data_IF_724608421401
#
_entry.id   IF_724608421401
#
_cell.length_a   1.000
_cell.length_b   1.000
_cell.length_c   1.000
_cell.angle_alpha   90.00
_cell.angle_beta   90.00
_cell.angle_gamma   90.00
#
_symmetry.space_group_name_H-M   'P 1'
#
loop_
_entity.id
_entity.type
_entity.pdbx_description
1 polymer ?
#
# COMPACT_ATOMS: atom_id res chain seq x y z
N UNK A 1 -9.91 -4.80 4.53
CA UNK A 1 -8.86 -4.01 3.20
C UNK A 1 -7.52 -5.42 2.83
N UNK A 2 -7.85 -5.27 2.23
CA UNK A 2 -6.99 -6.03 1.25
C UNK A 2 -6.09 -5.56 -0.46
N UNK A 3 -5.45 -6.21 -0.53
CA UNK A 3 -4.42 -6.22 -2.24
C UNK A 3 -5.23 -7.20 -3.40
N UNK A 4 -5.53 -7.10 -4.23
CA UNK A 4 -5.83 -7.22 -5.68
C UNK A 4 -4.51 -7.32 -6.55
N UNK A 5 -3.84 -8.87 -6.77
CA UNK A 5 -3.09 -8.79 -7.45
C UNK A 5 -3.67 -9.57 -8.93
N UNK A 6 -2.99 -8.51 -9.67
CA UNK A 6 -3.25 -9.27 -11.06
C UNK A 6 -2.24 -10.08 -11.54
N UNK A 7 -1.96 -11.60 -11.37
CA UNK A 7 -0.84 -12.41 -11.84
C UNK A 7 -1.39 -13.79 -12.86
N UNK A 8 -0.44 -13.54 -14.20
CA UNK A 8 -1.10 -15.10 -14.83
C UNK A 8 -1.58 -16.43 -13.98
N UNK A 9 -0.96 -17.06 -13.16
CA UNK A 9 -1.08 -17.87 -12.30
C UNK A 9 -0.56 -17.50 -10.68
N UNK A 10 -1.87 -18.28 -9.51
CA UNK A 10 -1.67 -18.08 -7.94
C UNK A 10 -0.41 -19.11 -7.80
N UNK A 11 1.36 -18.68 -8.41
CA UNK A 11 2.20 -19.16 -7.81
C UNK A 11 3.04 -18.01 -7.18
N UNK A 12 3.89 -18.67 -6.18
CA UNK A 12 4.54 -17.07 -5.45
C UNK A 12 5.09 -16.48 -6.26
N UNK A 13 6.26 -17.24 -7.18
CA UNK A 13 7.25 -15.81 -8.02
C UNK A 13 6.11 -15.19 -8.60
N UNK A 14 4.73 -15.66 -9.42
CA UNK A 14 4.43 -14.97 -10.26
C UNK A 14 3.42 -13.80 -9.46
N UNK A 15 3.18 -13.94 -8.22
CA UNK A 15 2.86 -13.13 -7.48
C UNK A 15 3.30 -11.70 -6.95
N UNK A 16 4.78 -12.54 -6.84
CA UNK A 16 5.68 -11.96 -6.32
C UNK A 16 6.07 -10.57 -7.40
N UNK A 17 6.56 -11.20 -8.48
CA UNK A 17 7.19 -10.77 -10.43
C UNK A 17 5.92 -9.61 -10.50
N UNK A 18 4.34 -9.99 -10.42
CA UNK A 18 3.28 -9.06 -10.76
C UNK A 18 3.02 -7.80 -9.87
N UNK A 19 3.65 -7.91 -8.14
CA UNK A 19 3.81 -7.21 -7.31
C UNK A 19 5.08 -5.80 -7.17
N UNK A 20 6.08 -6.47 -8.43
CA UNK A 20 7.26 -5.76 -8.41
C UNK A 20 6.97 -4.80 -9.80
N UNK A 21 6.20 -5.58 -10.66
CA UNK A 21 5.51 -4.80 -11.86
C UNK A 21 4.61 -3.93 -11.66
N UNK A 22 3.76 -3.68 -10.24
CA UNK A 22 2.97 -2.62 -10.14
C UNK A 22 1.55 -2.69 -10.48
N UNK A 23 1.28 -4.31 -10.96
CA UNK A 23 0.18 -4.74 -11.62
C UNK A 23 -0.86 -5.45 -9.72
N UNK A 24 -1.11 -4.44 -9.03
CA UNK A 24 -1.73 -4.38 -7.79
C UNK A 24 -2.56 -3.33 -7.37
N UNK A 25 -3.68 -3.60 -6.91
CA UNK A 25 -4.44 -2.97 -6.40
C UNK A 25 -5.02 -2.67 -5.40
N UNK A 26 -4.93 -2.08 -4.06
CA UNK A 26 -5.46 -1.99 -2.82
C UNK A 26 -6.92 -1.53 -3.15
N UNK A 27 -7.68 -2.73 -2.16
CA UNK A 27 -8.92 -2.54 -2.04
C UNK A 27 -9.73 -2.20 -0.05
N UNK A 28 -10.63 -1.17 -0.16
CA UNK A 28 -10.87 -1.43 0.91
C UNK A 28 -12.79 -1.39 0.58
N UNK A 29 -12.96 -2.74 1.08
CA UNK A 29 -14.12 -3.32 1.02
C UNK A 29 -15.05 -3.42 2.48
N UNK A 30 -16.44 -2.41 2.57
CA UNK A 30 -16.65 -2.43 3.56
C UNK A 30 -17.06 -4.14 3.99
N UNK A 31 -17.57 -3.99 5.51
CA UNK A 31 -17.24 -5.16 6.13
C UNK A 31 -18.93 -5.01 7.15
N UNK A 32 -19.08 -6.58 6.45
CA UNK A 32 -20.53 -6.77 7.14
C UNK A 32 -20.75 -7.52 8.50
N UNK A 33 -20.62 -7.39 9.49
CA UNK A 33 -19.96 -7.63 11.29
C UNK A 33 -20.60 -9.32 11.37
N UNK A 34 -21.90 -9.75 10.63
CA UNK A 34 -22.64 -10.50 10.97
C UNK A 34 -22.80 -12.43 9.45
N UNK A 35 -21.37 -11.09 8.41
CA UNK A 35 -21.12 -12.34 7.55
C UNK A 35 -20.25 -13.65 7.84
N UNK A 36 -20.97 -14.58 7.72
CA UNK A 36 -19.56 -15.97 7.31
C UNK A 36 -18.78 -15.89 6.34
N UNK A 37 -17.47 -16.02 6.57
CA UNK A 37 -16.58 -16.45 5.48
C UNK A 37 -16.59 -16.93 4.08
N UNK A 38 -18.03 -17.67 3.91
CA UNK A 38 -18.64 -18.08 2.63
C UNK A 38 -19.36 -16.61 2.07
N UNK A 39 -20.36 -16.41 2.92
CA UNK A 39 -20.87 -15.44 2.66
C UNK A 39 -20.20 -14.11 2.17
N UNK A 40 -19.39 -14.03 2.84
CA UNK A 40 -17.99 -12.71 2.30
C UNK A 40 -17.26 -12.83 1.09
N UNK A 41 -16.95 -13.81 0.55
CA UNK A 41 -16.55 -14.46 -0.72
C UNK A 41 -17.12 -14.52 -1.53
N UNK A 42 -18.86 -14.99 -1.25
CA UNK A 42 -19.55 -14.84 -2.56
C UNK A 42 -19.82 -14.01 -3.01
N UNK A 43 -20.22 -12.76 -1.65
CA UNK A 43 -20.31 -11.03 -1.84
C UNK A 43 -18.83 -10.70 -2.98
N UNK A 44 -17.70 -11.05 -2.32
CA UNK A 44 -17.11 -10.62 -3.13
C UNK A 44 -16.48 -10.76 -4.67
N UNK A 45 -16.77 -12.06 -4.60
CA UNK A 45 -17.01 -12.64 -6.18
C UNK A 45 -17.62 -11.82 -6.89
N UNK A 46 -18.90 -11.36 -6.41
CA UNK A 46 -20.29 -10.61 -7.00
C UNK A 46 -20.01 -9.72 -7.68
N UNK A 47 -19.89 -8.42 -6.36
CA UNK A 47 -19.87 -7.12 -5.87
C UNK A 47 -18.92 -6.58 -6.10
N UNK A 48 -17.75 -6.93 -5.71
CA UNK A 48 -16.56 -6.71 -5.97
C UNK A 48 -15.93 -5.85 -7.35
N UNK A 49 -15.78 -4.29 -7.42
CA UNK A 49 -15.65 -3.70 -8.57
C UNK A 49 -13.70 -4.24 -8.65
N UNK A 50 -13.72 -4.38 -10.28
CA UNK A 50 -12.49 -3.98 -10.31
C UNK A 50 -11.70 -3.01 -11.85
N UNK A 51 -10.94 -3.15 -11.98
CA UNK A 51 -10.16 -2.37 -12.72
C UNK A 51 -9.58 -3.37 -13.99
N UNK A 52 -11.03 -2.78 -15.31
CA UNK A 52 -10.58 -3.58 -16.33
C UNK A 52 -9.26 -3.17 -17.13
N UNK A 53 -8.90 -1.95 -17.01
CA UNK A 53 -7.72 -1.08 -18.09
C UNK A 53 -6.67 -0.18 -17.36
N UNK A 54 -5.89 0.19 -16.99
CA UNK A 54 -5.10 1.32 -17.25
C UNK A 54 -4.39 1.53 -18.40
N UNK A 55 -4.35 2.36 -18.76
CA UNK A 55 -3.65 3.10 -19.87
C UNK A 55 -2.56 4.29 -19.91
N UNK A 56 -1.77 4.25 -20.58
CA UNK A 56 -0.92 5.69 -20.09
C UNK A 56 -0.13 6.01 -21.53
N UNK A 57 -1.13 6.87 -22.45
CA UNK A 57 -1.26 7.28 -23.80
C UNK A 57 -0.19 8.63 -24.23
N UNK A 58 0.83 9.10 -23.99
CA UNK A 58 1.92 9.71 -24.10
C UNK A 58 1.57 10.52 -22.33
N UNK A 59 0.79 11.26 -22.29
CA UNK A 59 0.69 12.12 -20.88
C UNK A 59 -0.52 11.86 -20.44
N UNK A 60 -1.89 10.92 -21.37
CA UNK A 60 -2.80 10.82 -21.29
C UNK A 60 -2.89 9.43 -19.85
N UNK A 61 -3.10 9.90 -18.89
CA UNK A 61 -3.29 8.59 -18.29
C UNK A 61 -4.98 8.43 -17.98
N UNK A 62 -5.67 7.13 -18.69
CA UNK A 62 -6.90 6.71 -18.70
C UNK A 62 -7.14 5.02 -18.01
N UNK A 63 -8.59 5.34 -17.46
CA UNK A 63 -8.89 4.17 -16.45
C UNK A 63 -10.28 4.09 -16.53
N UNK A 64 -10.22 2.30 -16.34
CA UNK A 64 -11.70 1.93 -16.96
C UNK A 64 -12.19 0.96 -15.66
N UNK A 65 -13.10 0.36 -15.26
CA UNK A 65 -13.42 -0.48 -14.74
C UNK A 65 -14.96 -0.78 -14.40
N UNK A 66 -14.89 -2.30 -13.67
CA UNK A 66 -16.09 -3.08 -14.08
C UNK A 66 -17.40 -2.47 -13.96
N UNK A 67 -17.68 -1.38 -12.77
CA UNK A 67 -18.66 -0.94 -12.05
C UNK A 67 -18.60 1.12 -12.12
N UNK A 68 -19.49 1.32 -12.29
CA UNK A 68 -19.70 2.69 -12.08
C UNK A 68 -19.08 3.41 -10.63
N UNK A 69 -18.10 4.00 -10.74
CA UNK A 69 -17.43 5.21 -9.55
C UNK A 69 -18.54 6.23 -9.10
N UNK A 70 -19.02 6.02 -7.92
CA UNK A 70 -19.32 7.82 -7.43
C UNK A 70 -19.04 8.92 -7.46
N UNK A 71 -16.82 8.27 -6.90
CA UNK A 71 -16.22 9.22 -7.36
C UNK A 71 -14.31 8.48 -7.89
N UNK A 72 -13.84 9.50 -8.83
CA UNK A 72 -12.29 9.40 -9.07
C UNK A 72 -11.76 10.57 -8.50
N UNK A 73 -10.52 10.26 -7.91
CA UNK A 73 -9.25 11.59 -7.60
C UNK A 73 -7.97 11.03 -8.06
N UNK A 74 -7.53 11.73 -9.10
CA UNK A 74 -6.18 11.95 -9.35
C UNK A 74 -5.53 12.56 -8.06
N UNK A 75 -4.23 12.62 -7.64
CA UNK A 75 -3.62 12.85 -6.74
C UNK A 75 -2.22 13.13 -7.12
N UNK A 76 -2.16 14.39 -6.20
CA UNK A 76 -0.36 14.66 -6.70
C UNK A 76 0.64 15.22 -5.96
N UNK A 77 0.87 15.10 -6.06
CA UNK A 77 1.85 15.58 -4.84
C UNK A 77 1.32 15.78 -3.30
N UNK A 78 1.94 15.67 -2.33
CA UNK A 78 1.62 16.07 -0.72
C UNK A 78 0.18 15.71 -0.39
N UNK A 79 -0.27 14.77 -1.63
CA UNK A 79 -1.81 14.60 -1.61
C UNK A 79 -2.80 16.17 -1.91
N UNK A 80 -2.42 16.88 -2.92
CA UNK A 80 -3.09 17.52 -3.68
C UNK A 80 -3.99 16.96 -4.85
N UNK A 81 -5.46 17.86 -4.47
CA UNK A 81 -6.19 16.93 -5.69
C UNK A 81 -6.36 17.35 -7.14
N UNK A 82 -5.56 16.62 -7.87
CA UNK A 82 -5.44 17.19 -9.14
C UNK A 82 -6.42 17.25 -10.24
N UNK A 83 -7.43 16.31 -10.28
CA UNK A 83 -8.71 16.22 -10.93
C UNK A 83 -9.95 15.37 -10.35
N UNK A 84 -10.86 15.61 -10.32
CA UNK A 84 -12.49 15.14 -9.71
C UNK A 84 -13.13 14.44 -10.74
N UNK A 85 -13.67 13.31 -11.10
CA UNK A 85 -14.74 12.89 -12.19
C UNK A 85 -15.84 11.78 -11.19
N UNK A 86 -17.13 12.00 -11.56
CA UNK A 86 -18.06 11.40 -11.00
C UNK A 86 -18.92 10.36 -12.02
N UNK A 87 -19.49 9.43 -11.26
CA UNK A 87 -20.67 8.67 -11.79
C UNK A 87 -20.58 8.23 -13.30
N UNK A 88 -18.96 7.60 -13.72
CA UNK A 88 -18.54 6.83 -14.36
C UNK A 88 -17.97 5.66 -14.39
N UNK A 89 -17.82 4.99 -15.51
CA UNK A 89 -16.84 3.93 -15.68
C UNK A 89 -15.85 3.73 -15.89
N UNK A 90 -15.33 5.40 -16.71
CA UNK A 90 -14.13 5.73 -17.24
C UNK A 90 -13.93 7.04 -16.84
N UNK A 91 -12.68 7.49 -16.50
CA UNK A 91 -11.84 8.53 -16.01
C UNK A 91 -10.67 8.73 -17.24
N UNK A 92 -10.70 9.57 -17.42
CA UNK A 92 -8.78 10.52 -17.81
C UNK A 92 -8.51 11.62 -17.27
N UNK A 93 -7.14 11.09 -17.00
CA UNK A 93 -6.07 12.86 -16.60
C UNK A 93 -5.08 12.39 -17.46
N UNK A 94 -4.94 14.18 -18.23
CA UNK A 94 -3.72 14.71 -18.57
C UNK A 94 -2.86 15.12 -17.53
N UNK A 95 -1.69 14.07 -17.60
CA UNK A 95 -0.62 14.61 -16.72
C UNK A 95 0.47 15.54 -17.10
N UNK A 96 -0.03 16.69 -16.16
CA UNK A 96 0.94 17.88 -16.72
C UNK A 96 2.68 18.09 -16.37
N UNK A 97 3.41 18.33 -17.22
CA UNK A 97 4.69 18.44 -16.55
C UNK A 97 5.29 18.75 -15.61
N UNK A 98 4.35 19.48 -14.64
CA UNK A 98 4.86 19.81 -12.95
C UNK A 98 4.46 18.22 -12.14
N UNK A 99 3.75 17.36 -13.12
CA UNK A 99 2.97 16.35 -12.06
C UNK A 99 4.32 14.92 -12.14
N UNK A 100 4.57 15.19 -11.06
CA UNK A 100 5.94 14.02 -10.97
C UNK A 100 5.28 12.81 -10.47
N UNK A 101 4.34 12.79 -9.70
CA UNK A 101 3.45 11.48 -9.17
C UNK A 101 2.21 12.07 -8.96
N UNK A 102 1.44 10.76 -9.78
CA UNK A 102 -0.37 10.45 -9.99
C UNK A 102 -0.74 9.53 -9.41
N UNK A 103 -1.26 9.70 -8.18
CA UNK A 103 -1.90 8.60 -7.79
C UNK A 103 -3.36 8.20 -7.78
N UNK A 104 -4.37 7.38 -7.68
CA UNK A 104 -5.51 7.49 -8.49
C UNK A 104 -6.32 6.50 -7.17
N UNK A 105 -7.45 7.42 -6.78
CA UNK A 105 -8.38 6.35 -5.57
C UNK A 105 -9.92 7.09 -6.01
N UNK A 106 -10.14 5.53 -6.21
CA UNK A 106 -12.07 5.56 -7.22
C UNK A 106 -12.98 5.00 -5.81
N UNK A 107 -13.89 5.60 -5.28
CA UNK A 107 -14.83 5.53 -4.31
C UNK A 107 -16.18 4.92 -5.25
N UNK A 108 -16.97 4.10 -4.45
CA UNK A 108 -18.03 3.31 -5.51
C UNK A 108 -19.31 3.26 -3.95
N UNK A 109 -20.16 3.26 -4.49
CA UNK A 109 -21.66 3.94 -3.56
C UNK A 109 -21.82 2.89 -3.04
N UNK A 110 -21.42 1.51 -2.95
CA UNK A 110 -21.72 0.59 -1.41
C UNK A 110 -20.34 1.21 -0.50
N UNK A 111 -19.49 2.18 -0.94
CA UNK A 111 -18.47 2.28 0.10
C UNK A 111 -17.23 1.70 -0.28
N UNK A 112 -17.14 0.90 -1.35
CA UNK A 112 -15.61 0.35 -2.27
C UNK A 112 -15.34 1.24 -2.04
N UNK A 113 -13.47 1.26 -1.90
CA UNK A 113 -12.91 1.98 -2.34
C UNK A 113 -11.57 1.00 -3.28
N UNK A 114 -11.05 1.89 -3.87
CA UNK A 114 -9.82 0.91 -4.90
C UNK A 114 -8.54 2.42 -4.83
N UNK A 115 -7.52 1.53 -4.57
CA UNK A 115 -6.40 2.27 -4.78
C UNK A 115 -5.63 2.09 -5.62
N UNK A 116 -5.01 2.57 -6.85
CA UNK A 116 -4.10 1.96 -7.92
C UNK A 116 -2.64 2.53 -7.65
N UNK A 117 -1.70 1.92 -7.94
CA UNK A 117 -0.31 2.10 -7.57
C UNK A 117 -0.01 3.43 -8.72
N UNK A 118 0.98 4.32 -8.09
CA UNK A 118 1.14 5.81 -8.36
C UNK A 118 2.17 5.71 -9.52
N UNK A 119 1.91 6.51 -10.34
CA UNK A 119 2.70 6.63 -11.84
C UNK A 119 3.24 7.84 -11.57
N UNK A 120 5.09 7.84 -11.82
CA UNK A 120 5.78 8.92 -11.09
C UNK A 120 6.72 8.78 -12.90
N UNK A 121 6.98 10.44 -12.77
CA UNK A 121 7.39 10.77 -13.97
C UNK A 121 9.16 11.17 -12.99
N UNK A 122 10.22 10.13 -14.39
CA UNK A 122 11.50 10.41 -13.75
C UNK A 122 12.27 10.96 -15.25
N UNK A 123 13.46 11.40 -14.47
CA UNK A 123 13.74 11.99 -15.64
C UNK A 123 15.27 11.48 -16.58
N UNK A 124 15.45 10.19 -15.50
CA UNK A 124 16.77 9.24 -16.12
C UNK A 124 15.95 8.07 -16.69
N UNK A 125 15.80 7.30 -18.04
CA UNK A 125 16.08 6.21 -18.39
C UNK A 125 16.02 4.66 -17.75
N UNK A 126 16.98 5.11 -16.44
CA UNK A 126 17.58 4.35 -15.31
C UNK A 126 16.72 4.29 -14.02
N UNK A 127 15.77 4.04 -13.70
CA UNK A 127 15.27 3.41 -12.62
C UNK A 127 16.06 2.96 -11.76
N UNK A 128 17.01 3.91 -11.23
CA UNK A 128 18.18 3.16 -10.12
C UNK A 128 17.13 2.41 -8.68
N UNK A 129 16.76 1.31 -8.68
CA UNK A 129 16.52 0.92 -7.35
C UNK A 129 16.72 1.27 -6.11
N UNK A 130 16.78 2.45 -5.96
CA UNK A 130 17.50 2.94 -4.79
C UNK A 130 16.34 1.64 -3.60
N UNK A 131 17.43 0.37 -2.98
CA UNK A 131 16.95 -0.47 -1.86
C UNK A 131 16.89 0.61 -0.88
N UNK A 132 15.65 1.18 -0.55
CA UNK A 132 15.55 1.99 0.61
C UNK A 132 15.70 1.73 2.23
N UNK A 133 16.10 -0.09 1.97
CA UNK A 133 16.31 -0.83 3.17
C UNK A 133 17.64 -1.30 3.48
N UNK A 134 18.23 -0.33 3.17
CA UNK A 134 19.96 0.00 3.60
C UNK A 134 19.81 0.16 5.55
N UNK A 135 19.89 -1.18 5.90
CA UNK A 135 19.44 -1.21 7.33
C UNK A 135 21.23 -0.74 8.23
N UNK A 136 21.00 0.65 8.58
CA UNK A 136 21.95 0.92 8.90
C UNK A 136 22.74 0.05 10.19
N UNK A 137 23.70 -0.98 9.94
CA UNK A 137 24.50 -1.60 11.01
C UNK A 137 24.64 -0.84 12.36
N UNK A 138 25.75 0.38 11.84
CA UNK A 138 26.33 0.88 12.82
C UNK A 138 25.27 1.52 14.03
N UNK A 139 24.40 2.07 13.60
CA UNK A 139 23.31 2.36 14.51
C UNK A 139 22.68 1.60 15.11
N UNK A 140 21.98 0.10 14.47
CA UNK A 140 21.44 -0.65 15.13
C UNK A 140 22.49 -1.70 16.03
N UNK A 141 23.56 -1.80 15.70
CA UNK A 141 24.86 -1.90 17.15
C UNK A 141 25.00 -1.30 18.44
N UNK A 142 25.05 -0.15 18.01
CA UNK A 142 25.01 1.15 19.16
C UNK A 142 23.31 0.97 19.46
N UNK A 143 22.54 0.79 19.55
CA UNK A 143 21.10 0.59 20.06
C UNK A 143 20.93 -0.60 20.76
N UNK A 144 21.37 -1.73 20.35
CA UNK A 144 21.50 -3.32 20.87
C UNK A 144 22.59 -3.06 22.03
N UNK A 145 23.43 -2.49 21.76
CA UNK A 145 24.98 -2.30 23.36
C UNK A 145 24.03 -1.40 24.34
N UNK A 146 23.13 -0.70 23.87
CA UNK A 146 22.45 0.31 24.83
C UNK A 146 21.52 -0.26 25.63
N UNK A 147 20.68 -1.58 25.04
CA UNK A 147 19.82 -2.19 25.62
C UNK A 147 20.82 -3.56 26.57
N UNK A 148 21.33 -3.46 26.29
CA UNK A 148 22.20 -5.02 27.16
C UNK A 148 23.35 -4.31 28.04
N UNK A 149 22.97 -2.86 28.01
CA UNK A 149 23.97 -2.20 29.30
C UNK A 149 22.60 -2.49 30.15
N UNK A 150 21.48 -1.20 29.57
CA UNK A 150 20.21 -1.26 30.20
C UNK A 150 20.08 -2.29 31.26
N UNK A 151 19.70 -3.88 30.96
CA UNK A 151 19.11 -5.16 30.91
C UNK A 151 20.30 -5.47 32.34
N UNK A 152 21.75 -5.47 32.04
CA UNK A 152 22.90 -5.41 32.95
C UNK A 152 22.60 -4.70 34.40
N UNK A 153 22.69 -3.28 34.09
CA UNK A 153 22.08 -2.25 35.49
C UNK A 153 21.20 -2.84 35.68
N UNK A 154 19.88 -3.46 35.25
CA UNK A 154 18.78 -4.29 36.29
C UNK A 154 18.88 -5.26 36.99
N UNK A 155 19.68 -5.79 36.14
CA UNK A 155 20.29 -7.53 36.92
C UNK A 155 21.10 -7.30 37.77
N UNK A 156 22.18 -6.15 37.86
CA UNK A 156 22.70 -5.85 39.15
C UNK A 156 22.39 -5.38 40.40
N UNK A 157 21.29 -4.64 39.85
CA UNK A 157 20.26 -4.23 41.07
C UNK A 157 19.82 -5.16 41.98
N UNK A 158 18.81 -6.04 40.91
CA UNK A 158 17.96 -7.18 41.78
C UNK A 158 19.25 -7.88 42.53
N UNK A 159 20.33 -8.29 41.49
CA UNK A 159 21.10 -8.91 42.42
C UNK A 159 21.56 -8.46 43.88
N UNK A 160 21.96 -7.52 43.62
CA UNK A 160 22.05 -6.61 45.06
C UNK A 160 21.38 -6.23 45.79
N UNK A 161 20.36 -6.15 45.54
CA UNK A 161 18.67 -6.19 46.40
C UNK A 161 18.62 -7.45 47.35
N UNK A 162 18.35 -8.85 46.36
CA UNK A 162 18.63 -9.56 46.81
C UNK A 162 19.55 -9.89 47.76
N UNK A 163 20.90 -10.54 47.42
CA UNK A 163 21.81 -10.36 48.68
C UNK A 163 21.79 -9.54 50.26
N UNK A 164 21.09 -8.12 50.17
CA UNK A 164 21.03 -7.88 50.75
C UNK A 164 19.90 -7.88 51.78
N UNK A 165 18.76 -9.30 51.28
CA UNK A 165 17.73 -9.61 52.09
C UNK A 165 17.97 -10.89 52.33
N UNK A 166 18.99 -11.57 52.31
CA UNK A 166 19.29 -12.87 52.53
C UNK A 166 20.36 -12.69 53.62
N UNK A 167 21.38 -11.81 53.82
CA UNK A 167 22.13 -11.32 54.90
C UNK A 167 21.90 -10.69 56.59
N UNK A 168 20.36 -10.87 56.66
CA UNK A 168 19.64 -10.65 57.05
C UNK A 168 19.32 -11.78 58.47
#
# INVERSE_FOLDING_TARGET
>A
RFTMINAPENEAEMLLQSLENGNAVGVDFPIEYDETLEQKVNRLKKDLPYVTRVELNGDTLSISVSKNFSKIKFIGNEGKILDKQKNRNMASYVIQPEDNYVRVELEFKDGTALYLNPITRHESETIVKQRLDHVNWSKTIILWGIYILVILMIVVKVVKSLSRRVGK
#
